data_IF_088151865881
#
_entry.id   IF_088151865881
#
_cell.length_a   1.000
_cell.length_b   1.000
_cell.length_c   1.000
_cell.angle_alpha   90.00
_cell.angle_beta   90.00
_cell.angle_gamma   90.00
#
_symmetry.space_group_name_H-M   'P 1'
#
loop_
_entity.id
_entity.type
_entity.pdbx_description
1 polymer ?
#
# COMPACT_ATOMS: atom_id res chain seq x y z
N UNK A 1 -5.89 -22.38 -10.97
CA UNK A 1 -4.51 -23.06 -10.93
C UNK A 1 -5.12 -24.25 -9.89
N UNK A 2 -5.89 -24.19 -9.21
CA UNK A 2 -5.87 -25.70 -8.51
C UNK A 2 -6.40 -27.00 -9.12
N UNK A 3 -7.46 -26.53 -9.97
CA UNK A 3 -8.16 -27.51 -11.16
C UNK A 3 -7.15 -27.50 -11.98
N UNK A 4 -6.05 -27.23 -12.43
CA UNK A 4 -5.10 -27.42 -13.44
C UNK A 4 -4.11 -28.69 -12.49
N UNK A 5 -4.01 -28.53 -11.21
CA UNK A 5 -3.33 -29.18 -11.16
C UNK A 5 -3.72 -30.79 -11.23
N UNK A 6 -4.90 -31.28 -10.60
CA UNK A 6 -5.80 -32.30 -11.08
C UNK A 6 -5.88 -32.63 -12.60
N UNK A 7 -5.40 -31.97 -14.05
CA UNK A 7 -5.31 -32.32 -15.13
C UNK A 7 -3.93 -33.35 -15.18
N UNK A 8 -4.10 -34.39 -16.54
CA UNK A 8 -3.10 -35.26 -16.73
C UNK A 8 -1.55 -34.03 -16.54
N UNK A 9 -1.71 -33.33 -17.35
CA UNK A 9 -0.51 -31.72 -17.61
C UNK A 9 -0.37 -31.83 -15.72
N UNK A 10 -1.06 -31.10 -15.57
CA UNK A 10 -0.56 -30.76 -13.75
C UNK A 10 -0.07 -31.81 -12.86
N UNK A 11 -0.49 -32.82 -13.27
CA UNK A 11 -0.01 -33.97 -12.39
C UNK A 11 1.48 -34.47 -12.98
N UNK A 12 1.37 -33.95 -13.85
CA UNK A 12 3.13 -34.30 -14.64
C UNK A 12 4.06 -33.49 -14.46
N UNK A 13 3.78 -31.85 -13.75
CA UNK A 13 3.90 -31.16 -13.80
C UNK A 13 4.21 -30.80 -11.83
N UNK A 14 3.58 -31.58 -11.09
CA UNK A 14 3.45 -31.48 -9.76
C UNK A 14 4.77 -31.90 -9.28
N UNK A 15 5.41 -32.86 -9.29
CA UNK A 15 6.65 -33.66 -9.10
C UNK A 15 7.78 -32.88 -9.26
N UNK A 16 7.78 -31.44 -10.05
CA UNK A 16 8.74 -30.30 -10.30
C UNK A 16 8.71 -29.42 -9.75
N UNK A 17 7.30 -29.14 -8.68
CA UNK A 17 7.26 -27.34 -8.03
C UNK A 17 8.05 -28.25 -6.41
N UNK A 18 8.60 -27.33 -5.98
CA UNK A 18 9.25 -27.44 -4.41
C UNK A 18 8.40 -26.55 -3.52
N UNK A 19 7.36 -25.58 -4.02
CA UNK A 19 7.02 -25.03 -3.12
C UNK A 19 5.43 -24.25 -3.78
N UNK A 20 4.73 -23.74 -2.89
CA UNK A 20 3.81 -22.73 -3.60
C UNK A 20 3.99 -21.37 -3.00
N UNK A 21 3.58 -20.29 -3.55
CA UNK A 21 3.41 -18.95 -3.16
C UNK A 21 2.50 -18.14 -3.53
N UNK A 22 1.85 -17.36 -2.65
CA UNK A 22 0.42 -16.32 -3.13
C UNK A 22 1.30 -15.28 -2.13
N UNK A 23 0.07 -14.24 -3.21
CA UNK A 23 0.33 -12.39 -1.94
C UNK A 23 -1.10 -12.13 -2.86
N UNK A 24 -1.50 -12.10 -1.43
CA UNK A 24 -3.28 -11.76 -1.49
C UNK A 24 -3.52 -10.89 -0.31
N UNK A 25 -2.31 -10.69 0.38
CA UNK A 25 -2.47 -9.35 1.56
C UNK A 25 -1.70 -8.23 1.33
N UNK A 26 -2.61 -7.06 1.10
CA UNK A 26 -1.67 -5.63 1.01
C UNK A 26 -2.50 -4.87 2.60
N UNK A 27 -1.66 -4.16 3.29
CA UNK A 27 -1.95 -4.04 4.28
C UNK A 27 -2.63 -4.14 5.29
N UNK A 28 -2.92 -5.41 5.25
CA UNK A 28 -4.08 -6.54 6.27
C UNK A 28 -3.14 -6.91 7.27
N UNK A 29 -3.61 -7.23 8.82
CA UNK A 29 -3.35 -7.78 9.49
C UNK A 29 -3.38 -9.33 9.22
N UNK A 30 -2.75 -10.12 10.68
CA UNK A 30 -2.57 -11.46 10.81
C UNK A 30 -3.62 -12.27 10.67
N UNK A 31 -5.32 -11.82 11.12
CA UNK A 31 -6.35 -12.35 11.25
C UNK A 31 -6.82 -12.49 9.36
N UNK A 32 -6.59 -11.83 9.03
CA UNK A 32 -7.00 -12.04 7.17
C UNK A 32 -5.67 -12.94 6.48
N UNK A 33 -4.33 -13.51 7.18
CA UNK A 33 -3.76 -13.85 6.63
C UNK A 33 -4.01 -15.30 7.05
N UNK A 34 -4.65 -15.89 8.39
CA UNK A 34 -5.55 -17.14 8.99
C UNK A 34 -6.28 -17.69 8.03
N UNK A 35 -7.27 -16.32 7.80
CA UNK A 35 -8.85 -17.08 7.12
C UNK A 35 -7.96 -16.76 5.60
N UNK A 36 -6.74 -16.60 5.13
CA UNK A 36 -6.07 -17.52 3.80
C UNK A 36 -5.47 -18.57 3.79
N UNK A 37 -4.78 -18.65 5.01
CA UNK A 37 -4.45 -20.27 4.85
C UNK A 37 -5.52 -20.85 4.93
N UNK A 38 -6.68 -20.98 5.52
CA UNK A 38 -7.80 -21.57 5.92
C UNK A 38 -8.28 -22.22 4.35
N UNK A 39 -8.03 -21.23 3.38
CA UNK A 39 -8.79 -21.28 2.27
C UNK A 39 -7.47 -22.49 1.35
N UNK A 40 -6.31 -21.75 2.07
CA UNK A 40 -5.34 -22.71 1.41
C UNK A 40 -4.88 -24.00 1.71
N UNK A 41 -5.46 -24.57 2.66
CA UNK A 41 -5.34 -25.95 2.95
C UNK A 41 -6.71 -26.76 2.49
N UNK A 42 -8.02 -25.71 2.33
CA UNK A 42 -9.12 -26.29 1.66
C UNK A 42 -8.75 -26.88 0.28
N UNK A 43 -7.96 -25.99 -0.55
CA UNK A 43 -8.10 -25.98 -1.93
C UNK A 43 -6.47 -26.56 -2.50
N UNK A 44 -5.37 -26.68 -1.07
CA UNK A 44 -4.07 -27.14 -1.75
C UNK A 44 -3.70 -28.33 -0.54
N UNK A 45 -4.19 -28.94 0.29
CA UNK A 45 -3.82 -29.02 1.41
C UNK A 45 -3.52 -30.92 1.64
N UNK A 46 -3.77 -31.42 -0.09
CA UNK A 46 -3.48 -32.84 -0.11
C UNK A 46 -2.53 -32.65 -1.25
N UNK A 47 -1.64 -31.52 -1.35
CA UNK A 47 -0.16 -31.42 -2.20
C UNK A 47 0.50 -30.35 -1.19
N UNK A 48 0.66 -30.32 -0.19
CA UNK A 48 0.69 -29.47 0.74
C UNK A 48 2.46 -29.84 1.40
N UNK A 49 1.87 -31.55 1.79
CA UNK A 49 3.20 -32.32 2.43
C UNK A 49 4.26 -32.91 1.44
N UNK A 50 3.85 -32.54 0.06
CA UNK A 50 4.34 -33.10 -0.91
C UNK A 50 5.64 -31.98 -1.12
N UNK A 51 5.16 -30.37 -0.85
CA UNK A 51 5.87 -29.42 -1.07
C UNK A 51 7.04 -29.11 -0.01
N UNK A 52 8.21 -28.34 -0.32
CA UNK A 52 9.66 -28.00 1.13
C UNK A 52 9.16 -26.48 1.29
N UNK A 53 8.45 -25.86 0.82
CA UNK A 53 8.33 -24.42 1.38
C UNK A 53 6.71 -23.87 0.64
N UNK A 54 6.23 -23.02 1.57
CA UNK A 54 5.22 -21.84 1.36
C UNK A 54 5.82 -20.18 1.11
N UNK A 55 5.48 -19.55 0.75
CA UNK A 55 5.49 -18.10 0.63
C UNK A 55 4.53 -17.18 0.66
N UNK A 56 4.39 -16.79 2.11
CA UNK A 56 2.34 -15.68 2.19
C UNK A 56 2.61 -14.59 1.84
N UNK A 57 4.15 -14.08 1.08
CA UNK A 57 4.01 -13.00 0.07
C UNK A 57 4.20 -11.78 1.01
N UNK A 58 4.18 -10.57 0.24
CA UNK A 58 4.26 -9.13 1.20
C UNK A 58 3.01 -9.15 1.85
N UNK A 59 3.05 -7.64 2.13
CA UNK A 59 1.63 -6.94 2.59
C UNK A 59 1.97 -7.11 4.42
N UNK A 60 2.38 -7.96 5.04
CA UNK A 60 2.70 -8.21 6.60
C UNK A 60 3.81 -7.04 7.11
N UNK A 61 2.38 -5.89 7.84
CA UNK A 61 3.17 -4.77 8.50
C UNK A 61 3.30 -5.49 9.76
N UNK A 62 4.65 -5.85 9.87
CA UNK A 62 4.62 -6.86 11.07
C UNK A 62 5.76 -5.63 11.87
N UNK A 63 6.07 -4.34 11.67
CA UNK A 63 6.83 -3.17 12.07
C UNK A 63 5.40 -2.51 12.52
N UNK A 64 4.75 -2.15 12.24
CA UNK A 64 3.40 -1.38 12.76
C UNK A 64 2.45 -2.31 14.36
N UNK A 65 2.53 -0.55 15.50
CA UNK A 65 2.17 -1.23 16.56
C UNK A 65 1.06 -2.05 16.80
N UNK A 66 -0.03 -2.02 16.04
CA UNK A 66 -1.27 -2.78 16.23
C UNK A 66 -0.98 -3.96 15.41
N UNK A 67 -0.23 -4.89 14.64
CA UNK A 67 -0.03 -6.08 13.89
C UNK A 67 -0.08 -6.80 15.04
N UNK A 68 -1.03 -7.84 14.92
CA UNK A 68 -0.67 -9.37 15.65
C UNK A 68 0.23 -10.05 15.36
N UNK A 69 1.44 -10.24 15.89
CA UNK A 69 2.71 -10.67 15.85
C UNK A 69 2.36 -12.06 16.43
N UNK A 70 1.89 -12.46 17.38
CA UNK A 70 1.37 -13.83 17.90
C UNK A 70 0.30 -14.80 16.93
N UNK A 71 0.12 -14.35 16.46
CA UNK A 71 -1.05 -14.68 15.55
C UNK A 71 -0.47 -15.04 14.18
N UNK A 72 0.47 -14.34 14.10
CA UNK A 72 1.42 -14.33 12.81
C UNK A 72 2.04 -15.66 13.00
N UNK A 73 2.88 -15.50 14.06
CA UNK A 73 3.85 -17.00 14.45
C UNK A 73 2.81 -18.36 14.42
N UNK A 74 1.30 -18.07 14.89
CA UNK A 74 1.06 -19.29 14.89
C UNK A 74 0.61 -19.76 13.42
N UNK A 75 0.41 -18.83 12.23
CA UNK A 75 0.39 -19.27 11.13
C UNK A 75 1.43 -19.55 10.53
N UNK A 76 2.48 -19.32 10.95
CA UNK A 76 3.92 -20.20 10.67
C UNK A 76 4.51 -21.22 11.20
N UNK A 77 3.85 -21.51 12.80
CA UNK A 77 4.19 -22.90 13.30
C UNK A 77 2.92 -23.46 13.03
N UNK A 78 2.06 -22.88 12.37
CA UNK A 78 0.80 -24.16 11.66
C UNK A 78 1.29 -25.01 10.18
N UNK A 79 2.15 -24.27 9.67
CA UNK A 79 2.10 -24.32 8.21
C UNK A 79 3.77 -25.83 8.57
N UNK A 80 4.60 -25.08 9.15
CA UNK A 80 5.70 -25.59 9.75
C UNK A 80 5.65 -27.00 10.25
N UNK A 81 4.78 -27.17 11.33
CA UNK A 81 4.49 -28.74 12.60
C UNK A 81 3.15 -29.27 11.64
N UNK A 82 2.57 -29.27 10.78
CA UNK A 82 1.35 -30.02 10.51
C UNK A 82 2.12 -30.38 8.79
N UNK A 83 2.78 -29.83 8.15
CA UNK A 83 2.64 -29.93 6.69
C UNK A 83 4.78 -30.48 6.56
N UNK A 84 5.45 -29.56 7.31
CA UNK A 84 6.72 -29.71 7.69
C UNK A 84 7.77 -28.80 6.35
N UNK A 85 6.89 -27.92 6.35
CA UNK A 85 6.75 -26.56 5.18
C UNK A 85 8.21 -25.65 6.07
N UNK A 86 8.82 -25.00 5.22
CA UNK A 86 10.06 -23.98 5.58
C UNK A 86 8.70 -22.80 5.03
N UNK A 87 8.90 -21.63 5.87
CA UNK A 87 7.55 -20.49 5.79
C UNK A 87 8.35 -19.57 4.92
N UNK A 88 7.91 -18.69 4.14
CA UNK A 88 8.68 -17.21 3.99
C UNK A 88 7.36 -16.17 4.11
N UNK A 89 8.48 -15.29 3.79
CA UNK A 89 7.32 -13.65 4.05
C UNK A 89 8.05 -12.51 3.30
N UNK A 90 7.49 -11.77 2.73
CA UNK A 90 8.27 -10.81 1.91
C UNK A 90 7.80 -9.31 2.40
N UNK A 91 7.74 -8.81 3.54
CA UNK A 91 7.72 -7.67 4.70
C UNK A 91 8.08 -6.94 4.18
N UNK A 92 8.14 -6.06 2.72
CA UNK A 92 8.91 -5.01 2.16
C UNK A 92 8.45 -3.82 2.77
N UNK A 93 7.21 -3.29 2.81
CA UNK A 93 6.57 -2.05 3.77
C UNK A 93 7.28 -1.83 4.80
N UNK A 94 7.18 -3.15 5.61
CA UNK A 94 7.04 -3.08 7.01
C UNK A 94 8.65 -2.55 7.49
N UNK A 95 9.36 -3.31 6.72
CA UNK A 95 11.13 -3.28 6.40
C UNK A 95 11.12 -1.44 6.83
N UNK A 96 10.60 -0.96 5.96
CA UNK A 96 10.92 0.36 5.69
C UNK A 96 9.91 1.93 6.43
N UNK A 97 8.90 1.11 7.23
CA UNK A 97 8.17 1.81 7.54
C UNK A 97 8.65 2.87 8.83
N UNK A 98 8.57 4.50 8.38
CA UNK A 98 9.05 5.54 9.24
C UNK A 98 10.15 5.63 8.82
N UNK A 99 10.91 5.22 7.90
CA UNK A 99 12.51 4.92 7.69
C UNK A 99 12.85 6.41 7.22
N UNK A 100 12.05 7.18 6.48
CA UNK A 100 12.37 8.24 5.38
C UNK A 100 11.16 9.25 5.33
N UNK A 101 11.77 10.73 4.92
CA UNK A 101 10.55 11.82 4.56
C UNK A 101 11.02 12.08 3.25
N UNK A 102 9.63 12.62 2.44
CA UNK A 102 10.05 13.72 1.16
C UNK A 102 9.69 14.35 1.47
N UNK A 103 10.77 15.70 1.50
CA UNK A 103 10.83 17.37 1.47
C UNK A 103 10.54 18.00 0.03
N UNK A 104 9.55 18.55 0.00
CA UNK A 104 9.04 19.42 -1.42
C UNK A 104 8.94 20.49 -0.97
N UNK A 105 8.87 21.75 -1.93
CA UNK A 105 8.96 22.63 -2.15
C UNK A 105 7.49 22.89 -3.00
N UNK A 106 6.99 24.00 -2.38
CA UNK A 106 5.55 24.58 -3.26
C UNK A 106 6.62 25.57 -4.14
N UNK A 107 6.30 25.18 -5.37
CA UNK A 107 6.52 25.85 -6.63
C UNK A 107 5.75 26.89 -7.16
N UNK A 108 4.34 27.04 -6.85
CA UNK A 108 3.16 27.33 -6.99
C UNK A 108 2.09 27.70 -6.31
N UNK A 109 1.59 28.58 -5.89
CA UNK A 109 0.08 28.58 -5.53
C UNK A 109 -0.86 29.23 -6.33
N UNK A 110 -2.56 28.64 -6.56
CA UNK A 110 -3.44 29.12 -7.90
C UNK A 110 -4.98 28.88 -7.02
N UNK A 111 -5.50 29.78 -6.99
CA UNK A 111 -6.80 29.68 -6.99
C UNK A 111 -7.98 29.74 -8.57
N UNK A 112 -8.80 28.90 -8.13
CA UNK A 112 -9.57 28.93 -9.33
C UNK A 112 -10.70 28.10 -9.30
N UNK A 113 -11.69 28.50 -9.79
CA UNK A 113 -13.31 28.40 -9.66
C UNK A 113 -13.11 26.36 -10.08
N UNK A 114 -13.29 25.80 -8.92
CA UNK A 114 -13.33 24.23 -8.99
C UNK A 114 -14.45 23.86 -10.40
N UNK A 115 -13.87 23.18 -11.35
CA UNK A 115 -15.14 22.51 -12.51
C UNK A 115 -15.39 21.44 -11.69
N UNK A 116 -16.57 20.82 -11.88
CA UNK A 116 -17.07 19.93 -11.38
C UNK A 116 -16.02 18.87 -11.24
N UNK A 117 -15.39 18.50 -10.36
CA UNK A 117 -14.75 17.55 -10.46
C UNK A 117 -15.59 16.27 -9.62
N UNK A 118 -15.43 14.89 -10.23
CA UNK A 118 -16.17 13.70 -10.28
C UNK A 118 -16.01 13.52 -8.92
N UNK A 119 -15.87 13.94 -7.87
CA UNK A 119 -15.91 12.77 -6.60
C UNK A 119 -15.75 14.30 -5.32
N UNK A 120 -17.05 14.91 -5.97
CA UNK A 120 -18.42 15.57 -4.84
C UNK A 120 -17.53 17.22 -4.21
N UNK A 121 -16.78 17.65 -4.90
CA UNK A 121 -16.53 18.91 -4.99
C UNK A 121 -17.63 19.85 -4.84
N UNK A 122 -17.97 20.78 -3.82
CA UNK A 122 -19.92 21.80 -3.95
C UNK A 122 -19.43 22.45 -5.50
N UNK A 123 -20.57 23.01 -5.57
CA UNK A 123 -20.64 23.96 -6.56
C UNK A 123 -20.40 25.44 -5.89
N UNK A 124 -19.50 25.92 -6.70
CA UNK A 124 -19.06 27.16 -6.82
C UNK A 124 -17.87 27.02 -5.64
N UNK A 125 -17.42 26.39 -5.30
CA UNK A 125 -16.05 26.50 -4.11
C UNK A 125 -14.86 26.76 -4.36
N UNK A 126 -13.83 27.61 -4.38
CA UNK A 126 -12.90 28.13 -4.88
C UNK A 126 -11.41 26.99 -4.09
N UNK A 127 -11.13 26.43 -5.29
CA UNK A 127 -10.15 25.32 -5.41
C UNK A 127 -9.01 26.14 -4.88
N UNK A 128 -8.23 25.79 -4.32
CA UNK A 128 -6.66 26.13 -3.93
C UNK A 128 -5.79 24.69 -4.16
N UNK A 129 -5.13 25.48 -5.45
CA UNK A 129 -4.26 24.75 -5.83
C UNK A 129 -2.51 25.13 -5.24
N UNK A 130 -1.81 23.83 -5.03
CA UNK A 130 -0.28 23.87 -4.88
C UNK A 130 0.55 22.75 -5.65
N UNK A 131 1.31 23.31 -6.68
CA UNK A 131 1.90 22.88 -7.09
C UNK A 131 3.44 22.73 -6.66
N UNK A 132 4.31 21.07 -6.39
CA UNK A 132 5.43 20.63 -5.44
C UNK A 132 6.96 20.26 -6.77
N UNK A 133 7.67 20.74 -6.37
CA UNK A 133 8.64 19.72 -6.93
C UNK A 133 8.72 18.06 -6.93
N UNK A 134 7.84 17.64 -6.41
CA UNK A 134 7.56 16.31 -6.29
C UNK A 134 6.48 16.03 -7.11
N UNK A 135 6.29 14.81 -7.34
CA UNK A 135 5.14 14.21 -8.49
C UNK A 135 4.96 12.78 -7.93
N UNK A 136 3.80 12.23 -7.94
CA UNK A 136 2.54 11.19 -7.55
C UNK A 136 3.36 10.09 -8.48
N UNK A 137 3.48 10.44 -9.06
CA UNK A 137 3.99 9.24 -10.54
C UNK A 137 5.65 9.16 -10.09
N UNK A 138 6.53 10.18 -9.76
CA UNK A 138 7.72 9.73 -9.61
C UNK A 138 8.36 9.34 -8.35
N UNK A 139 7.55 9.63 -7.08
CA UNK A 139 8.08 9.53 -5.94
C UNK A 139 7.06 9.01 -4.76
N UNK A 140 6.07 8.53 -5.17
CA UNK A 140 4.78 8.05 -4.34
C UNK A 140 3.64 7.52 -5.00
N UNK A 141 3.58 6.74 -6.04
CA UNK A 141 3.74 5.56 -7.29
C UNK A 141 2.21 5.16 -6.61
N UNK A 142 2.15 4.34 -5.09
CA UNK A 142 0.77 4.38 -4.82
C UNK A 142 -0.44 5.31 -4.71
N UNK A 143 0.05 6.48 -4.66
CA UNK A 143 -1.33 7.18 -4.87
C UNK A 143 -1.90 7.53 -5.71
N UNK A 144 -1.47 7.04 -7.15
CA UNK A 144 -2.20 6.81 -7.91
C UNK A 144 -2.45 5.17 -8.36
N UNK A 145 -1.97 4.11 -7.88
CA UNK A 145 -2.72 2.81 -7.85
C UNK A 145 -3.46 2.62 -6.56
N UNK A 146 -3.69 2.80 -6.02
CA UNK A 146 -3.87 2.33 -4.50
C UNK A 146 -5.19 3.58 -3.72
N UNK A 147 -5.79 3.63 -2.84
CA UNK A 147 -6.73 4.63 -2.30
C UNK A 147 -5.45 5.14 -0.86
N UNK A 148 -4.57 5.70 -1.14
CA UNK A 148 -3.82 6.17 0.03
C UNK A 148 -3.32 7.66 -0.31
N UNK A 149 -3.34 8.48 0.47
CA UNK A 149 -2.67 9.58 0.81
C UNK A 149 -1.71 9.41 2.15
N UNK A 150 -0.32 10.13 1.52
CA UNK A 150 0.77 10.04 2.01
C UNK A 150 0.61 11.03 3.61
N UNK A 151 0.96 10.26 4.59
CA UNK A 151 0.52 11.52 5.67
C UNK A 151 1.82 12.63 5.20
N UNK A 152 1.11 13.60 5.61
CA UNK A 152 1.76 15.01 5.44
C UNK A 152 2.14 16.07 7.04
N UNK A 153 2.98 16.29 7.50
CA UNK A 153 3.60 16.97 8.41
C UNK A 153 2.75 18.38 8.58
N UNK A 154 2.07 18.35 9.99
CA UNK A 154 1.32 19.47 9.86
C UNK A 154 0.32 19.60 9.39
N UNK A 155 -0.24 18.90 8.73
CA UNK A 155 -1.63 19.46 7.96
C UNK A 155 -2.45 18.46 8.54
N UNK A 156 -4.02 18.37 7.79
CA UNK A 156 -4.95 17.74 8.35
C UNK A 156 -5.98 17.13 7.22
N UNK A 157 -6.98 16.65 7.22
CA UNK A 157 -8.16 16.11 6.72
C UNK A 157 -8.14 17.50 5.18
N UNK A 158 -8.97 17.37 4.74
CA UNK A 158 -9.23 18.47 3.44
C UNK A 158 -10.57 18.84 4.25
N UNK A 159 -10.61 20.07 4.78
CA UNK A 159 -11.51 20.84 5.39
C UNK A 159 -11.54 20.65 7.02
N UNK A 160 -10.40 19.87 7.63
CA UNK A 160 -10.26 20.14 8.89
C UNK A 160 -9.66 21.33 9.33
N UNK A 161 -8.80 21.95 8.29
CA UNK A 161 -8.20 23.42 9.11
C UNK A 161 -8.67 23.99 7.84
N UNK A 162 -7.86 25.23 8.20
CA UNK A 162 -8.78 26.70 7.49
C UNK A 162 -8.70 26.38 6.10
N UNK A 163 -7.17 26.36 5.80
CA UNK A 163 -7.02 26.40 4.37
C UNK A 163 -6.85 25.00 3.31
N UNK A 164 -7.60 24.52 2.70
CA UNK A 164 -7.65 23.25 2.06
C UNK A 164 -6.76 23.89 0.32
N UNK A 165 -5.86 22.73 0.35
CA UNK A 165 -4.94 22.83 -1.26
C UNK A 165 -5.06 21.83 -1.53
N UNK A 166 -5.24 21.49 -2.90
CA UNK A 166 -5.33 20.05 -4.00
C UNK A 166 -3.47 20.51 -4.61
N UNK A 167 -3.08 19.37 -3.66
CA UNK A 167 -1.55 19.21 -4.04
C UNK A 167 -0.88 18.25 -4.98
N UNK A 168 -0.33 18.63 -6.03
CA UNK A 168 -0.18 18.04 -7.88
C UNK A 168 1.34 18.26 -7.66
N UNK A 169 1.82 17.53 -8.58
CA UNK A 169 3.37 17.23 -9.32
C UNK A 169 3.42 18.50 -10.05
N UNK A 170 4.64 18.86 -11.04
CA UNK A 170 4.61 19.53 -12.04
C UNK A 170 4.84 18.80 -13.69
N UNK A 171 4.26 17.23 -13.48
CA UNK A 171 4.39 17.00 -14.66
C UNK A 171 3.14 17.35 -15.59
N UNK A 172 3.28 16.84 -17.07
CA UNK A 172 2.22 17.02 -18.17
C UNK A 172 1.09 15.78 -17.68
N UNK A 173 1.64 14.83 -16.44
CA UNK A 173 0.49 14.08 -16.34
C UNK A 173 -0.99 14.84 -15.88
N UNK A 174 -2.30 14.56 -16.39
CA UNK A 174 -3.27 15.44 -15.68
C UNK A 174 -3.19 14.77 -14.31
N UNK A 175 -2.96 13.29 -13.95
CA UNK A 175 -3.55 12.57 -12.90
C UNK A 175 -2.16 12.70 -11.75
N UNK A 176 -1.51 13.28 -12.28
CA UNK A 176 -0.58 13.89 -11.54
C UNK A 176 -1.27 14.71 -9.95
N UNK A 177 -1.81 14.35 -9.27
CA UNK A 177 -2.01 14.52 -8.00
C UNK A 177 -2.39 13.57 -6.78
N UNK A 178 -1.34 14.82 -5.73
CA UNK A 178 -0.99 13.85 -4.28
C UNK A 178 -2.47 13.33 -3.84
N UNK A 179 -2.91 14.37 -3.49
CA UNK A 179 -4.59 14.61 -2.97
C UNK A 179 -4.33 15.87 -2.14
N UNK A 180 -5.46 15.83 -1.02
CA UNK A 180 -6.09 17.42 -0.49
C UNK A 180 -5.51 17.27 0.71
N UNK A 181 -5.25 18.03 1.15
CA UNK A 181 -4.79 18.29 2.67
C UNK A 181 -5.34 20.04 2.84
N UNK A 182 -5.47 20.15 4.57
CA UNK A 182 -5.80 21.26 5.35
C UNK A 182 -4.64 21.82 6.09
N UNK A 183 -4.49 23.18 5.95
CA UNK A 183 -3.49 24.05 6.82
C UNK A 183 -3.90 25.02 7.44
N UNK A 184 -3.46 25.44 8.36
CA UNK A 184 -3.78 26.48 9.37
C UNK A 184 -3.24 28.05 8.88
N UNK A 185 -2.35 27.64 7.95
CA UNK A 185 -2.17 29.02 7.40
C UNK A 185 -2.22 28.89 5.64
N UNK A 186 -2.14 29.96 5.11
CA UNK A 186 -1.69 29.84 3.24
C UNK A 186 -0.45 29.37 3.16
N UNK A 187 -0.27 28.39 1.89
CA UNK A 187 0.75 27.92 1.53
C UNK A 187 1.60 29.22 0.87
N UNK A 188 2.83 29.68 0.78
CA UNK A 188 3.16 30.34 -0.09
C UNK A 188 4.32 30.04 -1.06
N UNK A 189 4.99 30.67 -1.91
CA UNK A 189 6.01 29.78 -2.96
C UNK A 189 6.98 29.46 -1.84
N UNK A 190 7.60 28.56 -2.02
CA UNK A 190 9.24 28.76 -1.31
C UNK A 190 8.82 27.73 -0.19
N UNK A 191 7.55 27.39 0.49
CA UNK A 191 7.27 26.78 1.76
C UNK A 191 7.41 25.16 1.39
N UNK A 192 8.28 24.88 2.30
CA UNK A 192 8.74 23.01 2.45
C UNK A 192 7.70 22.58 3.12
N UNK A 193 6.99 21.07 2.27
CA UNK A 193 6.42 20.29 2.84
C UNK A 193 7.00 19.02 3.00
N UNK A 194 6.30 18.68 4.47
CA UNK A 194 7.23 17.35 4.60
C UNK A 194 6.29 16.22 4.66
N UNK A 195 6.45 15.45 3.40
CA UNK A 195 5.64 13.79 3.66
C UNK A 195 6.33 12.94 4.46
N UNK A 196 5.56 11.90 5.33
CA UNK A 196 5.96 11.14 6.47
C UNK A 196 5.67 9.93 5.64
N UNK A 197 6.67 8.81 6.09
CA UNK A 197 6.83 7.25 5.78
C UNK A 197 6.90 7.17 4.07
N UNK A 198 7.93 7.89 3.61
CA UNK A 198 7.97 8.18 2.34
C UNK A 198 9.47 7.36 1.45
N UNK A 199 9.88 6.72 2.12
CA UNK A 199 10.95 5.33 2.21
C UNK A 199 10.44 4.06 1.30
N UNK A 200 8.95 4.36 0.92
CA UNK A 200 8.32 3.11 0.76
C UNK A 200 8.14 3.09 -0.51
N UNK A 201 8.38 2.66 -1.79
CA UNK A 201 8.55 2.60 -3.37
C UNK A 201 8.68 4.05 -4.12
N UNK A 202 9.54 4.53 -3.43
CA UNK A 202 10.19 5.94 -3.90
C UNK A 202 11.34 5.87 -4.43
#
# INVERSE_FOLDING_TARGET
FVTGLDTPEGKRLLPLLDGIHFHTLCEQNSDDLEKTLDAVEEKFGKYLADFKWINFGGGHHITRQDYDIPRLEHCIRRMQEKYGLTVYIEPGEAVALNAGFLVTTVLETRRTEAPVLPHGASDGALLRLAILDASAACHMPDVLEMPYRPPLRDSGDAGEKAFTYRLGGPTCLAGDIIGDYSFDRELEEGDRLVFEDMAIYS
#
